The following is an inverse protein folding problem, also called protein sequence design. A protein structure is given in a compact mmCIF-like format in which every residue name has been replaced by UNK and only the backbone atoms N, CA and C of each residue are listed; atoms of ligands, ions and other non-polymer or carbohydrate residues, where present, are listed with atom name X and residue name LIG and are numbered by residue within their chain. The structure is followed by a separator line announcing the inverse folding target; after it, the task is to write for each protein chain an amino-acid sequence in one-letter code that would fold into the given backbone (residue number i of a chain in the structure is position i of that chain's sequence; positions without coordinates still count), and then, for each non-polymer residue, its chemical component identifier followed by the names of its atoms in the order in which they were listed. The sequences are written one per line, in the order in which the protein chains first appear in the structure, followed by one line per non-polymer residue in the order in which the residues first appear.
data_IF_061057527184
#
_entry.id   IF_061057527184
#
_cell.length_a   1.000
_cell.length_b   1.000
_cell.length_c   1.000
_cell.angle_alpha   90.00
_cell.angle_beta   90.00
_cell.angle_gamma   90.00
#
_symmetry.space_group_name_H-M   'P 1'
#
loop_
_entity.id
_entity.type
_entity.pdbx_description
1 polymer ?
#
# COMPACT_ATOMS: atom_id res chain seq x y z
N UNK A 1 14.45 21.39 -18.58
CA UNK A 1 13.14 20.16 -19.20
C UNK A 1 13.37 19.08 -18.19
N UNK A 2 14.12 18.17 -17.71
CA UNK A 2 14.89 17.12 -17.22
C UNK A 2 14.70 17.75 -15.64
N UNK A 3 15.40 18.43 -15.18
CA UNK A 3 15.29 18.80 -13.68
C UNK A 3 13.92 19.47 -13.21
N UNK A 4 12.83 19.67 -14.11
CA UNK A 4 11.64 20.61 -13.67
C UNK A 4 10.77 18.66 -13.45
N UNK A 5 11.10 18.03 -14.43
CA UNK A 5 9.97 16.39 -14.23
C UNK A 5 10.55 15.84 -13.30
N UNK A 6 11.87 15.43 -13.07
CA UNK A 6 12.73 14.31 -12.47
C UNK A 6 12.18 14.12 -11.08
N UNK A 7 11.96 15.35 -10.25
CA UNK A 7 11.25 15.35 -8.78
C UNK A 7 9.82 15.33 -8.50
N UNK A 8 9.36 15.79 -9.14
CA UNK A 8 7.69 14.66 -9.34
C UNK A 8 7.42 13.56 -9.50
N UNK A 9 7.90 12.91 -10.61
CA UNK A 9 8.36 11.67 -11.09
C UNK A 9 8.56 10.63 -9.71
N UNK A 10 10.00 11.05 -9.51
CA UNK A 10 10.56 10.17 -8.43
C UNK A 10 9.99 10.09 -7.30
N UNK A 11 9.22 11.70 -6.60
CA UNK A 11 8.52 11.20 -5.61
C UNK A 11 6.79 10.39 -6.05
N UNK A 12 6.12 11.01 -6.89
CA UNK A 12 5.21 9.54 -7.34
C UNK A 12 5.56 8.45 -7.24
N UNK A 13 6.61 7.47 -7.96
CA UNK A 13 6.77 6.32 -8.00
C UNK A 13 7.57 6.03 -6.34
N UNK A 14 7.65 7.02 -5.80
CA UNK A 14 8.25 6.72 -4.57
C UNK A 14 6.40 6.41 -3.73
N UNK A 15 5.87 7.24 -3.41
CA UNK A 15 4.97 7.03 -2.50
C UNK A 15 4.39 5.60 -3.10
N UNK A 16 3.78 5.56 -4.63
CA UNK A 16 2.96 4.76 -5.17
C UNK A 16 3.77 3.36 -5.05
N UNK A 17 5.13 3.07 -4.97
CA UNK A 17 5.63 1.86 -4.42
C UNK A 17 5.37 1.81 -3.25
N UNK A 18 5.48 2.72 -2.00
CA UNK A 18 5.60 2.55 -0.88
C UNK A 18 4.28 2.22 -0.53
N UNK A 19 3.14 2.64 -0.92
CA UNK A 19 2.05 2.30 -0.89
C UNK A 19 1.44 0.79 -1.25
N UNK A 20 2.03 0.44 -2.34
CA UNK A 20 1.85 -0.94 -2.72
C UNK A 20 2.73 -2.15 -1.94
N UNK A 21 3.84 -2.25 -1.75
CA UNK A 21 4.48 -2.79 -0.05
C UNK A 21 3.60 -2.37 0.83
N UNK A 22 2.93 -1.71 1.49
CA UNK A 22 2.23 -1.50 2.39
C UNK A 22 0.89 -2.13 2.03
N UNK A 23 0.16 -2.05 0.73
CA UNK A 23 -0.86 -2.99 0.82
C UNK A 23 -0.62 -4.45 0.47
N UNK A 24 0.48 -5.03 -0.05
CA UNK A 24 1.04 -6.35 0.05
C UNK A 24 1.23 -6.79 1.35
N UNK A 25 1.94 -6.58 2.40
CA UNK A 25 1.85 -6.51 3.68
C UNK A 25 0.13 -6.69 4.06
N UNK A 26 -0.62 -5.92 4.18
CA UNK A 26 -2.11 -5.65 4.24
C UNK A 26 -3.15 -6.54 3.87
N UNK A 27 -2.85 -7.21 2.63
CA UNK A 27 -3.12 -7.86 1.66
C UNK A 27 -3.00 -9.56 2.17
N UNK A 28 -1.64 -9.68 2.61
CA UNK A 28 -1.58 -10.92 3.53
C UNK A 28 -1.98 -11.17 4.49
N UNK A 29 -1.63 -9.83 5.82
CA UNK A 29 -2.10 -10.01 7.30
C UNK A 29 -3.12 -10.02 7.76
N UNK A 30 -4.32 -9.11 6.75
CA UNK A 30 -5.42 -9.06 7.24
C UNK A 30 -6.28 -9.17 5.98
N UNK A 31 -6.44 -8.86 4.89
CA UNK A 31 -7.51 -9.77 3.86
C UNK A 31 -7.08 -11.11 3.89
N UNK A 32 -6.35 -12.25 3.90
CA UNK A 32 -6.17 -13.11 3.76
C UNK A 32 -6.98 -13.80 4.67
N UNK A 33 -6.57 -13.57 6.32
CA UNK A 33 -7.14 -14.49 7.30
C UNK A 33 -8.78 -14.03 7.30
N UNK A 34 -9.11 -12.66 6.89
CA UNK A 34 -10.80 -12.81 6.50
C UNK A 34 -10.79 -13.52 5.20
N UNK A 35 -10.58 -13.51 4.44
CA UNK A 35 -10.74 -14.30 2.90
C UNK A 35 -11.19 -15.97 3.54
N UNK A 36 -10.12 -16.08 3.83
CA UNK A 36 -10.32 -17.73 4.64
C UNK A 36 -11.14 -17.82 5.58
N UNK A 37 -11.81 -17.28 6.36
CA UNK A 37 -13.06 -17.04 7.06
C UNK A 37 -14.15 -17.51 6.32
N UNK A 38 -14.09 -16.62 5.77
CA UNK A 38 -15.47 -16.61 4.38
C UNK A 38 -15.44 -17.98 3.55
N UNK A 39 -14.39 -18.08 3.15
CA UNK A 39 -14.54 -19.15 1.99
C UNK A 39 -14.88 -20.69 3.11
N UNK A 40 -14.26 -20.79 4.05
CA UNK A 40 -14.80 -22.12 4.76
C UNK A 40 -16.01 -21.57 5.97
N UNK A 41 -16.81 -20.83 5.93
CA UNK A 41 -17.68 -20.69 6.67
C UNK A 41 -17.51 -20.30 8.11
N UNK A 42 -16.01 -20.03 8.53
CA UNK A 42 -15.83 -19.82 9.80
C UNK A 42 -15.45 -21.71 10.25
N UNK A 43 -14.82 -22.19 9.41
CA UNK A 43 -13.94 -23.57 10.26
C UNK A 43 -12.46 -22.87 10.05
N UNK A 44 -11.80 -23.91 10.76
CA UNK A 44 -10.01 -23.86 10.40
C UNK A 44 -9.94 -24.77 8.86
N UNK A 45 -10.06 -24.64 7.61
CA UNK A 45 -9.44 -25.44 6.79
C UNK A 45 -8.23 -24.98 6.59
N UNK A 46 -7.25 -26.56 6.10
CA UNK A 46 -5.89 -26.29 5.80
C UNK A 46 -6.16 -25.09 4.43
N UNK A 47 -4.50 -24.34 4.26
CA UNK A 47 -4.42 -23.49 3.05
C UNK A 47 -4.35 -24.05 2.14
N UNK A 48 -4.29 -25.84 1.99
CA UNK A 48 -4.02 -26.52 0.97
C UNK A 48 -5.53 -26.41 -0.08
N UNK A 49 -6.56 -26.24 0.66
CA UNK A 49 -8.32 -26.00 0.27
C UNK A 49 -8.38 -25.23 -0.90
N UNK A 50 -7.66 -24.24 -0.71
CA UNK A 50 -7.95 -23.10 -1.33
C UNK A 50 -6.83 -22.60 -2.10
N UNK A 51 -6.38 -23.47 -3.84
CA UNK A 51 -5.70 -23.16 -4.17
C UNK A 51 -6.08 -21.44 -4.87
N UNK A 52 -6.46 -20.87 -5.23
CA UNK A 52 -6.98 -19.67 -5.46
C UNK A 52 -6.30 -18.56 -4.68
N UNK A 53 -5.93 -18.90 -3.28
CA UNK A 53 -5.61 -18.01 -2.32
C UNK A 53 -4.15 -17.74 -2.22
N UNK A 54 -3.81 -19.41 -2.86
CA UNK A 54 -2.26 -19.63 -2.78
C UNK A 54 -1.59 -19.06 -3.97
N UNK A 55 -2.36 -18.46 -5.00
CA UNK A 55 -2.50 -18.65 -6.27
C UNK A 55 -2.37 -16.78 -6.68
N UNK A 56 -3.22 -16.37 -5.61
CA UNK A 56 -3.09 -14.88 -5.66
C UNK A 56 -1.66 -14.56 -4.60
N UNK A 57 -1.52 -14.88 -3.50
CA UNK A 57 -0.23 -14.75 -2.47
C UNK A 57 0.87 -15.07 -3.48
N UNK A 58 1.08 -15.92 -4.28
CA UNK A 58 2.14 -16.22 -5.09
C UNK A 58 2.10 -14.70 -6.14
N UNK A 59 1.21 -14.16 -6.71
CA UNK A 59 0.99 -13.04 -7.40
C UNK A 59 1.25 -11.62 -6.83
N UNK A 60 0.92 -11.52 -5.50
CA UNK A 60 1.15 -10.33 -4.41
C UNK A 60 2.72 -10.43 -4.36
N UNK A 61 3.15 -11.21 -4.03
CA UNK A 61 5.03 -11.76 -3.77
C UNK A 61 5.35 -10.97 -4.85
N UNK A 62 5.20 -11.57 -6.14
CA UNK A 62 5.67 -11.05 -7.23
C UNK A 62 5.16 -9.69 -7.41
N UNK A 63 4.15 -9.12 -7.85
CA UNK A 63 3.79 -7.88 -7.94
C UNK A 63 5.16 -6.66 -6.56
N UNK A 64 4.58 -7.29 -5.40
CA UNK A 64 5.55 -6.61 -4.32
C UNK A 64 7.33 -6.71 -4.69
N UNK A 65 7.68 -7.26 -5.02
CA UNK A 65 9.13 -7.61 -5.92
C UNK A 65 9.34 -7.00 -6.97
N UNK A 66 8.64 -6.87 -7.83
CA UNK A 66 8.30 -5.77 -9.03
C UNK A 66 8.60 -4.42 -8.45
N UNK A 67 7.72 -4.43 -7.59
CA UNK A 67 7.48 -2.80 -7.02
C UNK A 67 9.12 -2.68 -6.16
N UNK A 68 9.48 -3.39 -5.42
CA UNK A 68 10.35 -3.15 -4.60
C UNK A 68 11.70 -3.06 -5.33
N UNK A 69 11.68 -3.37 -6.71
CA UNK A 69 12.96 -3.59 -7.28
C UNK A 69 12.99 -2.03 -8.05
N UNK A 70 11.68 -1.56 -8.67
CA UNK A 70 11.23 -0.09 -9.07
C UNK A 70 11.71 1.10 -7.84
N UNK A 71 11.56 0.72 -6.70
CA UNK A 71 11.79 1.36 -5.44
C UNK A 71 13.28 1.31 -5.07
N UNK A 72 14.07 0.67 -5.66
CA UNK A 72 15.58 0.70 -5.72
C UNK A 72 15.83 1.30 -7.06
N UNK A 73 15.53 1.59 -8.31
CA UNK A 73 15.73 2.49 -8.97
C UNK A 73 15.64 3.99 -8.25
N UNK A 74 14.55 4.07 -7.90
CA UNK A 74 13.88 5.60 -7.24
C UNK A 74 14.21 5.57 -6.11
N UNK A 75 14.90 4.88 -5.23
CA UNK A 75 16.10 5.24 -4.45
C UNK A 75 17.16 5.91 -4.63
N UNK A 76 18.22 5.17 -5.95
CA UNK A 76 19.19 5.65 -6.58
C UNK A 76 18.82 6.98 -7.12
N UNK A 77 17.74 7.35 -8.05
CA UNK A 77 17.20 8.72 -8.38
C UNK A 77 16.85 9.87 -7.39
N UNK A 78 16.53 9.61 -6.09
CA UNK A 78 16.63 10.25 -5.19
C UNK A 78 17.87 10.85 -4.48
N UNK A 79 18.76 10.47 -4.81
CA UNK A 79 20.19 10.56 -4.81
C UNK A 79 20.59 11.62 -5.79
N UNK A 80 20.35 11.22 -6.81
CA UNK A 80 20.79 12.44 -7.92
C UNK A 80 19.81 13.44 -7.79
N UNK A 81 18.72 13.70 -7.30
CA UNK A 81 17.98 14.85 -7.48
C UNK A 81 18.32 15.59 -6.63
N UNK A 82 18.36 15.12 -4.83
CA UNK A 82 19.13 15.39 -4.07
C UNK A 82 21.04 16.31 -4.64
N UNK A 83 21.46 15.49 -5.07
CA UNK A 83 22.41 16.10 -5.22
C UNK A 83 22.41 17.06 -5.83
N UNK A 84 21.71 17.08 -7.26
CA UNK A 84 21.47 18.41 -8.16
C UNK A 84 21.08 19.69 -7.52
N UNK A 85 19.57 19.67 -6.43
CA UNK A 85 19.55 20.84 -5.52
C UNK A 85 20.73 20.84 -4.54
N UNK A 86 21.97 20.56 -4.12
CA UNK A 86 22.83 20.98 -2.88
C UNK A 86 24.05 21.04 -3.83
N UNK A 87 24.43 20.67 -4.71
CA UNK A 87 26.05 20.92 -5.56
C UNK A 87 26.35 22.09 -5.32
N UNK A 88 27.49 22.22 -5.08
CA UNK A 88 28.32 23.89 -5.15
C UNK A 88 29.37 23.53 -6.26
N UNK A 89 28.84 25.12 -7.17
CA UNK A 89 30.05 25.17 -7.71
C UNK A 89 31.42 25.25 -7.82
N UNK A 90 32.23 24.97 -6.63
CA UNK A 90 33.07 25.27 -6.19
C UNK A 90 33.55 24.27 -5.78
N UNK A 91 33.19 22.59 -5.91
CA UNK A 91 33.54 21.35 -5.27
C UNK A 91 33.20 20.71 -6.57
N UNK A 92 33.80 19.22 -6.14
CA UNK A 92 33.43 18.17 -6.77
C UNK A 92 32.82 17.20 -7.11
N UNK A 93 32.01 16.59 -7.50
CA UNK A 93 30.90 15.36 -7.62
C UNK A 93 31.01 14.80 -6.36
N UNK A 94 32.04 14.25 -6.03
CA UNK A 94 33.08 13.91 -5.37
C UNK A 94 32.63 13.96 -3.71
N UNK A 95 33.12 14.97 -3.79
CA UNK A 95 32.99 15.67 -2.51
C UNK A 95 32.05 16.20 -2.07
N UNK A 96 31.07 16.67 -2.95
CA UNK A 96 29.83 16.68 -2.70
C UNK A 96 28.56 15.79 -2.32
N UNK A 97 28.98 14.57 -2.57
CA UNK A 97 28.43 13.02 -2.60
C UNK A 97 28.60 12.33 -0.93
N UNK A 98 30.24 12.95 -1.01
CA UNK A 98 30.60 12.53 0.33
C UNK A 98 29.66 13.21 1.15
N UNK A 99 29.93 14.50 1.20
CA UNK A 99 29.60 15.30 2.78
C UNK A 99 28.00 14.77 2.61
N UNK A 100 26.98 15.05 1.52
CA UNK A 100 25.68 14.73 1.31
C UNK A 100 25.22 13.11 1.95
N UNK A 101 26.22 12.18 1.35
CA UNK A 101 26.12 10.85 2.24
C UNK A 101 26.48 10.92 4.02
N UNK A 102 27.92 11.62 4.35
CA UNK A 102 28.46 10.57 5.21
C UNK A 102 28.53 12.11 6.44
N UNK A 103 28.06 12.83 5.85
CA UNK A 103 28.16 14.02 6.51
C UNK A 103 27.08 14.88 7.18
N UNK A 104 26.02 14.23 6.46
CA UNK A 104 24.33 14.53 6.60
C UNK A 104 23.31 13.42 7.38
N UNK A 105 22.48 14.26 8.62
CA UNK A 105 21.44 13.23 8.40
C UNK A 105 20.68 12.19 7.61
N UNK A 106 20.37 13.39 6.63
CA UNK A 106 19.87 12.75 5.28
C UNK A 106 20.14 11.65 4.72
N UNK A 107 21.79 11.54 5.19
CA UNK A 107 22.57 10.69 3.78
C UNK A 107 22.67 9.50 4.81
N UNK A 108 22.37 9.50 5.87
CA UNK A 108 22.31 8.51 7.06
C UNK A 108 20.49 7.96 7.05
N UNK A 109 19.76 8.59 6.60
CA UNK A 109 18.38 7.78 6.48
C UNK A 109 18.42 7.33 5.32
N UNK A 110 18.97 7.55 4.03
CA UNK A 110 18.62 7.25 2.94
C UNK A 110 19.60 6.04 2.58
N UNK A 111 21.00 6.09 3.32
CA UNK A 111 21.45 4.77 3.45
C UNK A 111 20.66 3.51 4.06
N UNK A 112 19.92 3.81 4.84
CA UNK A 112 19.20 2.68 6.20
C UNK A 112 17.89 2.53 5.06
N UNK A 113 17.53 3.26 4.36
CA UNK A 113 16.15 2.95 3.72
C UNK A 113 16.44 2.56 2.31
N UNK A 114 17.81 2.41 1.91
CA UNK A 114 18.35 1.97 0.38
C UNK A 114 18.68 0.72 0.81
N UNK A 115 19.26 -0.27 2.50
CA UNK A 115 19.27 -1.06 3.11
C UNK A 115 18.24 -2.14 2.92
N UNK A 116 16.97 -1.18 3.61
CA UNK A 116 15.24 -1.73 4.20
C UNK A 116 14.88 -2.16 2.69
N UNK A 117 14.86 -1.40 1.35
CA UNK A 117 14.40 -1.59 0.42
C UNK A 117 14.87 -2.88 -0.70
N UNK A 118 16.01 -2.96 -0.14
CA UNK A 118 17.15 -4.18 -1.15
C UNK A 118 16.53 -5.15 0.23
N UNK A 119 16.32 -5.58 1.32
CA UNK A 119 15.66 -6.31 2.04
C UNK A 119 14.59 -6.96 1.70
N UNK A 120 13.67 -5.82 1.27
CA UNK A 120 12.09 -6.18 1.17
C UNK A 120 12.22 -6.63 -0.36
N UNK A 121 13.13 -6.17 -1.23
CA UNK A 121 13.44 -6.60 -2.78
C UNK A 121 13.37 -8.20 -2.55
N UNK A 122 14.66 -8.44 -1.76
CA UNK A 122 14.81 -9.67 -1.50
C UNK A 122 14.34 -10.71 -0.86
N UNK A 123 13.26 -10.08 0.33
CA UNK A 123 12.19 -10.75 1.05
C UNK A 123 11.53 -11.58 0.35
N UNK A 124 10.79 -10.46 -0.66
CA UNK A 124 9.67 -10.69 -1.53
C UNK A 124 9.46 -11.39 -3.01
N UNK A 125 11.18 -11.40 -3.16
CA UNK A 125 11.75 -12.49 -4.14
C UNK A 125 11.59 -14.00 -3.59
N UNK A 126 11.96 -14.32 -1.89
CA UNK A 126 12.24 -15.37 -2.01
C UNK A 126 10.07 -15.72 -1.37
N UNK A 127 9.64 -14.77 -1.02
CA UNK A 127 8.25 -15.13 -0.90
C UNK A 127 7.54 -15.93 -1.73
N UNK A 128 7.91 -14.95 -3.24
CA UNK A 128 7.20 -15.48 -4.77
C UNK A 128 7.72 -16.94 -4.86
N UNK A 129 9.25 -17.09 -4.43
CA UNK A 129 9.87 -18.52 -5.14
C UNK A 129 9.17 -20.00 -4.11
N UNK A 130 8.59 -19.56 -3.09
CA UNK A 130 8.00 -20.56 -1.96
C UNK A 130 7.04 -20.96 -2.40
N UNK A 131 5.90 -19.42 -2.38
CA UNK A 131 4.17 -19.68 -2.90
C UNK A 131 4.58 -20.49 -3.85
N UNK A 132 4.81 -20.85 -4.72
CA UNK A 132 5.26 -21.93 -5.89
C UNK A 132 5.20 -23.53 -5.68
N UNK A 133 6.09 -23.52 -4.05
CA UNK A 133 6.49 -24.70 -3.68
C UNK A 133 5.47 -25.66 -2.55
N UNK A 134 4.75 -24.84 -2.18
CA UNK A 134 3.79 -25.40 -1.07
C UNK A 134 3.14 -26.84 -1.75
N UNK A 135 3.82 -28.15 -1.61
CA UNK A 135 3.21 -29.31 -1.72
C UNK A 135 1.88 -29.20 -0.82
N UNK A 136 0.86 -30.10 -0.95
CA UNK A 136 -0.12 -30.65 -0.54
C UNK A 136 -0.01 -31.36 0.54
N UNK A 137 -0.55 -31.13 1.79
CA UNK A 137 -0.21 -31.78 3.15
C UNK A 137 -0.70 -33.29 2.82
N UNK A 138 0.06 -34.12 3.55
CA UNK A 138 -0.54 -35.37 3.13
C UNK A 138 -1.65 -35.62 3.34
N UNK A 139 -2.62 -36.48 2.61
CA UNK A 139 -4.13 -37.19 3.54
C UNK A 139 -4.24 -37.52 4.70
N UNK A 140 -4.88 -37.10 5.33
CA UNK A 140 -5.29 -38.08 6.93
C UNK A 140 -5.15 -36.97 7.70
N UNK A 141 -4.32 -35.86 8.22
CA UNK A 141 -4.30 -35.07 8.94
C UNK A 141 -5.07 -33.77 8.95
N UNK A 142 -6.53 -34.11 9.05
CA UNK A 142 -7.21 -33.01 9.40
C UNK A 142 -7.32 -33.00 11.10
N UNK A 143 -6.98 -31.54 12.05
CA UNK A 143 -7.37 -31.49 12.82
C UNK A 143 -8.91 -31.30 13.01
N UNK A 144 -10.15 -31.80 13.69
CA UNK A 144 -11.11 -30.89 13.80
C UNK A 144 -10.94 -29.62 14.29
N UNK A 145 -11.27 -28.89 13.00
CA UNK A 145 -11.10 -27.40 13.62
C UNK A 145 -11.70 -27.10 14.34
N UNK A 146 -11.43 -26.14 15.46
CA UNK A 146 -12.23 -25.56 16.32
C UNK A 146 -13.31 -24.24 15.79
N UNK A 147 -14.61 -24.11 15.76
CA UNK A 147 -15.27 -22.85 14.38
C UNK A 147 -15.01 -21.61 15.22
N UNK A 148 -13.99 -20.84 14.79
CA UNK A 148 -13.91 -19.53 14.64
C UNK A 148 -15.07 -18.95 14.62
N UNK A 149 -15.42 -18.14 15.91
CA UNK A 149 -16.79 -17.31 15.62
C UNK A 149 -16.75 -15.55 15.13
N UNK A 150 -15.36 -15.43 15.04
CA UNK A 150 -14.56 -14.39 14.41
C UNK A 150 -13.47 -14.19 13.75
N UNK A 151 -13.10 -14.18 12.55
CA UNK A 151 -12.11 -13.74 11.74
C UNK A 151 -11.11 -13.00 12.60
N UNK A 152 -9.74 -13.37 12.79
CA UNK A 152 -8.35 -12.96 12.99
C UNK A 152 -8.65 -11.42 12.55
N UNK A 153 -8.29 -10.79 13.09
CA UNK A 153 -7.83 -9.02 13.31
C UNK A 153 -6.58 -9.29 12.40
N UNK A 154 -5.40 -9.56 12.61
CA UNK A 154 -4.37 -10.06 11.85
C UNK A 154 -3.28 -11.01 12.05
N UNK A 155 -3.34 -12.09 10.68
CA UNK A 155 -2.14 -12.99 10.99
C UNK A 155 -0.89 -13.14 10.14
N UNK A 156 0.06 -13.33 10.33
CA UNK A 156 1.03 -12.89 9.42
C UNK A 156 1.95 -14.28 10.13
N UNK A 157 2.14 -14.95 8.71
CA UNK A 157 3.45 -15.96 8.93
C UNK A 157 4.88 -15.18 9.18
N UNK A 158 5.83 -15.97 9.57
CA UNK A 158 7.12 -15.47 10.19
C UNK A 158 7.46 -14.71 9.11
N UNK A 159 7.53 -14.70 8.00
CA UNK A 159 8.27 -14.52 6.81
C UNK A 159 7.91 -13.06 6.61
N UNK A 160 6.18 -13.43 6.07
CA UNK A 160 5.55 -12.16 6.07
C UNK A 160 5.74 -10.78 7.44
N UNK A 161 6.02 -11.37 8.39
CA UNK A 161 6.35 -10.22 9.98
C UNK A 161 7.88 -9.42 9.31
N UNK A 162 8.78 -9.98 8.33
CA UNK A 162 10.22 -9.82 8.03
C UNK A 162 9.71 -8.69 7.21
N UNK A 163 8.68 -8.82 6.86
CA UNK A 163 8.43 -7.88 5.22
C UNK A 163 7.76 -6.60 5.99
N UNK A 164 6.49 -7.13 6.86
CA UNK A 164 6.16 -5.87 7.76
C UNK A 164 6.45 -5.28 8.40
N UNK A 165 8.03 -5.32 9.19
CA UNK A 165 8.87 -4.95 10.05
C UNK A 165 9.88 -4.24 8.89
N UNK A 166 10.11 -4.37 7.58
CA UNK A 166 10.64 -3.39 6.94
C UNK A 166 9.80 -2.63 6.05
N UNK A 167 8.71 -2.89 6.07
CA UNK A 167 7.48 -2.03 5.08
C UNK A 167 7.51 -0.85 6.42
N UNK A 168 7.27 -0.92 7.92
CA UNK A 168 7.42 -0.60 8.82
C UNK A 168 8.76 0.64 9.15
N UNK A 169 9.61 0.11 8.89
CA UNK A 169 11.16 0.69 8.80
C UNK A 169 11.05 1.43 7.52
N UNK A 170 10.81 1.35 6.48
CA UNK A 170 10.75 2.33 5.34
C UNK A 170 9.79 3.52 5.85
N UNK A 171 8.38 3.23 6.31
CA UNK A 171 7.50 4.27 6.24
C UNK A 171 7.94 4.97 7.22
N UNK A 172 8.83 4.52 8.34
CA UNK A 172 9.47 5.61 9.21
C UNK A 172 10.18 6.13 8.80
N UNK A 173 11.38 5.96 7.85
CA UNK A 173 12.36 6.63 7.08
C UNK A 173 11.80 7.52 6.13
N UNK A 174 10.47 7.22 5.45
CA UNK A 174 9.68 8.73 4.75
C UNK A 174 9.68 9.67 5.69
N UNK A 175 8.78 9.46 7.01
CA UNK A 175 8.34 10.60 7.95
C UNK A 175 9.45 11.41 8.39
N UNK A 176 10.76 10.49 8.55
CA UNK A 176 12.04 11.28 9.11
C UNK A 176 12.49 11.59 8.29
N UNK A 177 12.45 11.67 7.03
CA UNK A 177 12.74 12.96 5.72
C UNK A 177 11.86 13.46 4.76
N UNK A 178 10.29 13.50 5.66
CA UNK A 178 9.58 14.52 5.49
C UNK A 178 9.57 16.27 5.75
N UNK A 179 8.48 17.13 5.18
CA UNK A 179 8.30 18.15 6.31
C UNK A 179 7.69 18.46 7.81
N UNK A 180 7.54 17.01 8.30
CA UNK A 180 6.75 16.45 9.07
C UNK A 180 8.04 16.96 10.50
N UNK A 181 9.42 16.69 9.80
CA UNK A 181 10.41 17.34 10.64
C UNK A 181 10.76 18.70 10.86
N UNK A 182 9.67 19.53 10.42
CA UNK A 182 10.24 20.99 10.50
C UNK A 182 9.03 21.49 11.40
N UNK A 183 8.22 21.18 11.96
CA UNK A 183 7.16 21.04 12.80
C UNK A 183 7.62 21.31 13.80
N UNK A 184 7.91 22.79 14.52
CA UNK A 184 8.02 23.12 15.71
C UNK A 184 7.29 22.83 17.00
N UNK A 185 8.51 21.99 17.53
CA UNK A 185 7.33 21.39 19.32
C UNK A 185 6.77 20.15 18.95
N UNK A 186 6.60 19.53 17.75
CA UNK A 186 5.39 18.08 17.70
C UNK A 186 6.38 17.81 16.98
N UNK A 187 7.66 17.45 16.09
CA UNK A 187 8.17 16.64 15.47
C UNK A 187 7.52 14.91 15.17
N UNK A 188 7.47 14.54 17.08
CA UNK A 188 7.65 13.16 16.55
C UNK A 188 5.74 12.79 16.50
N UNK A 189 5.11 13.96 16.78
CA UNK A 189 3.52 13.70 16.47
C UNK A 189 3.16 13.51 15.12
N UNK A 190 3.94 14.63 14.17
CA UNK A 190 3.87 15.10 12.54
C UNK A 190 4.36 13.76 12.01
N UNK A 191 5.53 13.25 12.69
CA UNK A 191 5.98 11.60 11.93
C UNK A 191 5.00 10.71 12.11
N UNK A 192 4.68 10.49 13.56
CA UNK A 192 3.62 9.67 13.87
C UNK A 192 2.18 9.71 12.89
N UNK A 193 1.70 10.62 12.69
CA UNK A 193 0.30 11.14 11.77
C UNK A 193 0.56 11.33 10.38
N UNK A 194 1.68 11.21 9.79
CA UNK A 194 2.45 11.24 8.15
C UNK A 194 2.64 9.82 8.02
N UNK A 195 3.47 8.87 9.47
CA UNK A 195 3.54 7.75 9.04
C UNK A 195 1.72 6.82 9.17
N UNK A 196 0.97 6.87 9.80
CA UNK A 196 -0.39 6.32 9.97
C UNK A 196 -0.61 6.91 8.53
N UNK A 197 -1.06 7.73 7.95
CA UNK A 197 -1.30 8.40 6.68
C UNK A 197 -1.09 7.61 5.76
N UNK A 198 0.32 7.61 6.07
CA UNK A 198 1.16 6.76 4.63
C UNK A 198 0.80 5.16 4.62
N UNK A 199 0.52 4.68 5.82
CA UNK A 199 -0.24 3.11 6.32
C UNK A 199 -1.58 2.64 6.08
N UNK A 200 -2.50 3.96 6.40
CA UNK A 200 -3.62 3.41 5.71
C UNK A 200 -3.99 4.01 4.11
N UNK A 201 -3.13 4.62 3.89
CA UNK A 201 -3.15 5.36 1.89
C UNK A 201 -2.45 3.65 1.45
N UNK A 202 -1.80 2.96 1.65
CA UNK A 202 -1.47 1.68 1.30
C UNK A 202 -2.69 0.77 1.58
N UNK A 203 -2.79 0.50 2.87
CA UNK A 203 -3.57 -0.43 3.31
C UNK A 203 -5.09 -0.12 2.58
N UNK A 204 -5.51 1.15 2.36
CA UNK A 204 -6.88 1.15 1.11
C UNK A 204 -6.38 0.63 -0.28
N UNK A 205 -5.28 1.98 -0.80
CA UNK A 205 -5.39 1.87 -2.42
C UNK A 205 -4.28 0.46 -2.66
N UNK A 206 -3.50 0.72 -2.29
CA UNK A 206 -2.36 -0.62 -1.66
C UNK A 206 -3.17 -1.75 -2.35
N UNK A 207 -3.43 -2.36 -1.17
CA UNK A 207 -4.52 -3.28 -1.16
C UNK A 207 -5.64 -3.37 -1.99
N UNK A 208 -6.03 -2.40 -2.67
CA UNK A 208 -7.48 -2.48 -3.64
C UNK A 208 -6.49 -2.90 -4.97
N UNK A 209 -5.50 -2.06 -5.19
CA UNK A 209 -5.03 -2.58 -6.69
C UNK A 209 -4.63 -4.33 -6.53
N UNK A 210 -4.03 -4.94 -5.85
CA UNK A 210 -3.55 -5.96 -5.47
C UNK A 210 -5.10 -6.92 -5.31
N UNK A 211 -5.75 -6.51 -4.51
CA UNK A 211 -7.19 -7.08 -5.31
C UNK A 211 -7.58 -7.56 -6.69
N UNK A 212 -7.43 -6.56 -7.43
CA UNK A 212 -7.29 -6.24 -8.91
C UNK A 212 -6.81 -7.12 -9.61
N UNK A 213 -5.90 -6.78 -9.20
CA UNK A 213 -4.42 -7.63 -9.87
C UNK A 213 -4.51 -9.03 -9.27
N UNK A 214 -5.10 -9.63 -8.69
CA UNK A 214 -5.39 -11.09 -8.14
C UNK A 214 -6.32 -11.62 -8.88
N UNK A 215 -7.63 -11.11 -9.30
CA UNK A 215 -8.91 -11.11 -9.45
C UNK A 215 -9.58 -10.45 -10.60
N UNK A 216 -8.68 -10.63 -11.87
CA UNK A 216 -9.60 -9.96 -13.24
C UNK A 216 -10.75 -10.87 -13.11
N UNK A 217 -11.70 -10.51 -13.73
CA UNK A 217 -12.90 -10.68 -13.65
C UNK A 217 -13.14 -11.54 -14.99
N UNK A 218 -12.02 -12.33 -15.95
CA UNK A 218 -11.97 -13.16 -17.00
C UNK A 218 -13.06 -14.02 -16.91
N UNK A 219 -13.26 -15.03 -15.90
CA UNK A 219 -13.83 -16.45 -15.62
C UNK A 219 -14.84 -16.07 -14.74
N UNK A 220 -15.96 -17.68 -14.69
CA UNK A 220 -16.41 -17.77 -13.54
C UNK A 220 -16.07 -17.65 -11.89
N UNK A 221 -14.42 -18.55 -11.74
CA UNK A 221 -14.45 -18.28 -10.24
C UNK A 221 -13.76 -17.43 -10.24
N UNK A 222 -12.55 -16.51 -11.24
CA UNK A 222 -11.98 -15.06 -11.02
C UNK A 222 -12.83 -14.17 -10.72
N UNK A 223 -14.49 -14.42 -10.81
CA UNK A 223 -15.54 -13.11 -10.82
C UNK A 223 -16.03 -13.17 -9.57
N UNK A 224 -16.22 -14.55 -8.84
CA UNK A 224 -16.42 -15.49 -7.65
C UNK A 224 -15.47 -14.73 -6.67
N UNK A 225 -14.33 -14.73 -6.99
CA UNK A 225 -13.13 -14.71 -6.08
C UNK A 225 -13.00 -13.01 -5.73
N UNK A 226 -13.39 -12.15 -7.05
CA UNK A 226 -13.40 -11.00 -6.83
C UNK A 226 -14.51 -10.67 -5.57
N UNK A 227 -15.37 -11.36 -5.88
CA UNK A 227 -16.47 -10.79 -4.64
C UNK A 227 -16.30 -10.96 -3.49
N UNK A 228 -15.65 -12.23 -3.12
CA UNK A 228 -15.07 -12.92 -2.15
C UNK A 228 -14.25 -11.70 -1.63
N UNK A 229 -13.12 -11.30 -2.23
CA UNK A 229 -11.80 -10.65 -1.85
C UNK A 229 -12.76 -9.16 -1.35
N UNK A 230 -13.26 -8.19 -2.79
CA UNK A 230 -14.09 -7.15 -1.57
C UNK A 230 -14.90 -6.70 -1.42
N UNK A 231 -15.76 -7.86 -0.40
CA UNK A 231 -16.55 -8.52 0.60
C UNK A 231 -15.28 -8.64 1.68
N UNK A 232 -14.40 -9.14 1.81
CA UNK A 232 -13.33 -9.60 2.78
C UNK A 232 -12.56 -8.39 3.02
N UNK A 233 -12.52 -7.16 2.23
CA UNK A 233 -11.72 -5.65 1.95
C UNK A 233 -12.12 -4.46 3.01
N UNK A 234 -13.70 -4.67 2.44
CA UNK A 234 -14.86 -3.70 2.60
C UNK A 234 -14.82 -2.86 3.95
N UNK A 235 -14.22 -3.94 4.99
CA UNK A 235 -14.51 -3.52 6.49
C UNK A 235 -13.05 -2.87 6.84
N UNK A 236 -11.80 -3.47 6.15
CA UNK A 236 -10.52 -2.99 6.60
C UNK A 236 -10.47 -1.36 5.48
N UNK A 237 -11.24 -0.77 4.13
CA UNK A 237 -10.93 0.03 3.51
C UNK A 237 -11.83 0.86 4.84
N UNK A 238 -13.13 0.99 5.24
CA UNK A 238 -13.73 1.79 5.89
C UNK A 238 -12.63 2.06 6.89
N UNK A 239 -12.08 1.39 7.57
CA UNK A 239 -11.02 1.67 8.43
C UNK A 239 -9.93 2.29 8.07
N UNK A 240 -9.49 2.22 6.86
CA UNK A 240 -8.32 3.05 6.21
C UNK A 240 -8.99 4.74 6.00
N UNK A 241 -9.87 4.55 5.48
CA UNK A 241 -10.39 5.69 4.81
C UNK A 241 -10.91 6.68 6.03
N UNK A 242 -11.25 5.83 7.07
CA UNK A 242 -11.76 7.22 8.33
C UNK A 242 -10.45 7.70 8.88
N UNK A 243 -9.14 6.72 9.08
CA UNK A 243 -7.97 6.94 9.31
C UNK A 243 -7.04 8.03 8.49
N UNK A 244 -7.44 7.72 7.15
CA UNK A 244 -6.83 9.14 6.18
C UNK A 244 -7.36 10.36 6.60
N UNK A 245 -8.89 10.03 6.55
CA UNK A 245 -9.28 11.21 6.77
C UNK A 245 -9.08 12.61 8.56
N UNK A 246 -9.13 11.76 9.24
CA UNK A 246 -8.71 12.03 10.91
C UNK A 246 -7.43 12.65 10.81
N UNK A 247 -6.17 11.64 10.21
CA UNK A 247 -5.04 11.99 9.74
C UNK A 247 -4.98 13.25 9.01
N UNK A 248 -5.60 13.15 7.91
CA UNK A 248 -5.35 14.59 6.89
C UNK A 248 -5.83 15.58 7.90
N UNK A 249 -7.01 16.02 8.58
CA UNK A 249 -7.47 16.74 9.03
C UNK A 249 -6.27 17.35 10.57
N UNK A 250 -5.42 16.36 10.95
CA UNK A 250 -4.73 16.86 12.01
C UNK A 250 -3.17 17.04 11.19
N UNK A 251 -3.24 16.63 10.01
CA UNK A 251 -1.81 17.43 9.38
C UNK A 251 -2.13 18.74 8.54
N UNK A 252 -3.29 18.97 8.24
CA UNK A 252 -3.72 20.41 7.88
C UNK A 252 -3.81 21.37 9.32
N UNK A 253 -4.24 21.10 10.19
CA UNK A 253 -4.04 22.18 11.49
C UNK A 253 -2.54 22.27 11.48
N UNK A 254 -1.35 21.07 11.58
CA UNK A 254 -0.09 21.55 11.77
C UNK A 254 0.62 22.25 10.71
N UNK A 255 -0.46 22.33 9.30
CA UNK A 255 0.70 23.64 8.25
C UNK A 255 -0.34 24.45 7.83
N UNK A 256 -1.41 24.35 8.48
CA UNK A 256 -2.43 25.90 8.36
C UNK A 256 -2.66 26.20 9.38
N UNK A 257 -1.91 27.49 9.83
CA UNK A 257 -2.56 28.34 10.66
C UNK A 257 -4.20 28.82 10.81
N UNK A 258 -4.29 29.27 9.45
CA UNK A 258 -5.64 30.13 9.21
C UNK A 258 -6.56 29.28 7.71
N UNK A 259 -7.97 28.89 8.42
CA UNK A 259 -8.35 28.86 7.33
C UNK A 259 -8.38 29.58 6.19
N UNK A 260 -8.61 30.74 5.96
CA UNK A 260 -8.63 31.63 4.94
C UNK A 260 -7.22 31.16 4.15
N UNK A 261 -6.23 30.83 4.25
CA UNK A 261 -4.92 30.49 3.84
C UNK A 261 -5.04 29.60 3.02
N UNK A 262 -6.30 28.39 2.93
CA UNK A 262 -6.54 27.25 1.88
C UNK A 262 -6.70 27.82 0.36
N UNK A 263 -7.55 28.81 0.53
CA UNK A 263 -7.55 29.60 -1.07
C UNK A 263 -6.78 30.69 -1.46
N UNK A 264 -6.32 31.46 -0.43
CA UNK A 264 -5.39 32.65 -0.47
C UNK A 264 -3.85 32.34 -0.87
N UNK A 265 -3.39 31.30 0.18
CA UNK A 265 -2.19 30.71 -0.08
C UNK A 265 -1.91 30.00 -1.75
N UNK A 266 -0.78 29.80 -2.16
CA UNK A 266 -0.32 28.79 -3.12
C UNK A 266 -0.79 27.19 -2.57
N UNK A 267 0.33 27.24 -1.57
CA UNK A 267 -0.06 26.09 -0.78
C UNK A 267 -1.08 25.51 -0.35
N UNK A 268 -2.26 26.21 -0.09
CA UNK A 268 -3.68 25.93 0.12
C UNK A 268 -4.16 25.51 -0.91
N UNK A 269 -4.23 26.76 -1.89
CA UNK A 269 -4.73 26.06 -3.47
C UNK A 269 -4.35 24.77 -3.79
N UNK A 270 -3.30 24.53 -3.84
CA UNK A 270 -2.87 22.64 -4.08
C UNK A 270 -3.21 21.97 -3.30
N UNK A 271 -3.15 22.10 -1.37
CA UNK A 271 -3.91 21.40 -0.75
C UNK A 271 -5.40 20.98 -1.00
N UNK A 272 -6.03 22.18 -1.21
CA UNK A 272 -7.50 22.52 -1.41
C UNK A 272 -7.96 21.35 -2.56
N UNK A 273 -6.94 21.04 -3.39
CA UNK A 273 -6.68 20.02 -4.72
C UNK A 273 -6.98 18.66 -4.29
N UNK A 274 -5.66 18.41 -4.00
CA UNK A 274 -5.75 17.25 -3.13
C UNK A 274 -6.93 16.93 -2.26
N UNK A 275 -7.09 17.53 -1.52
CA UNK A 275 -8.41 17.30 -0.40
C UNK A 275 -9.54 16.66 -1.97
N UNK A 276 -9.68 17.58 -2.78
CA UNK A 276 -11.23 17.34 -3.68
C UNK A 276 -10.75 16.12 -4.29
N UNK A 277 -9.46 15.84 -4.76
CA UNK A 277 -9.23 14.56 -5.67
C UNK A 277 -9.83 13.44 -4.80
N UNK A 278 -8.72 13.82 -3.29
CA UNK A 278 -9.00 12.49 -2.36
C UNK A 278 -10.43 12.36 -2.32
N UNK A 279 -11.08 13.30 -1.67
CA UNK A 279 -13.04 13.03 -2.41
C UNK A 279 -13.79 12.51 -3.08
N UNK A 280 -13.03 12.81 -4.01
CA UNK A 280 -13.48 12.29 -5.60
C UNK A 280 -13.83 10.85 -5.47
N UNK A 281 -12.59 10.01 -4.89
CA UNK A 281 -11.78 8.69 -4.47
C UNK A 281 -12.80 8.02 -3.69
N UNK A 282 -12.65 8.99 -2.77
CA UNK A 282 -13.67 8.53 -1.69
C UNK A 282 -15.04 8.07 -2.12
N UNK A 283 -15.61 9.28 -2.57
CA UNK A 283 -17.20 8.74 -2.68
C UNK A 283 -17.32 7.85 -4.09
N UNK A 284 -16.29 7.42 -5.05
CA UNK A 284 -16.04 6.79 -5.93
C UNK A 284 -15.98 5.20 -4.97
N UNK A 285 -15.08 5.20 -4.35
CA UNK A 285 -14.89 3.85 -3.34
C UNK A 285 -16.63 3.65 -2.76
N UNK A 286 -16.90 4.31 -1.92
CA UNK A 286 -18.15 4.32 -1.74
C UNK A 286 -19.77 4.07 -2.58
N UNK A 287 -19.45 4.55 -3.40
CA UNK A 287 -20.40 4.18 -4.42
C UNK A 287 -20.06 2.42 -4.92
N UNK A 288 -18.76 2.27 -4.68
CA UNK A 288 -18.79 0.78 -4.96
C UNK A 288 -19.09 0.35 -4.21
N UNK A 289 -18.79 0.23 -2.77
CA UNK A 289 -19.44 -0.46 -1.85
C UNK A 289 -20.99 -0.28 -1.72
N UNK A 290 -21.54 0.81 -1.50
CA UNK A 290 -23.21 0.68 -1.78
C UNK A 290 -23.79 0.07 -2.91
N UNK A 291 -23.21 0.17 -3.76
CA UNK A 291 -24.34 -0.47 -4.98
C UNK A 291 -23.33 -1.75 -6.17
N UNK A 292 -22.06 -1.01 -5.97
CA UNK A 292 -21.07 -2.07 -7.26
C UNK A 292 -21.05 -3.68 -6.37
N UNK A 293 -20.74 -3.58 -5.12
CA UNK A 293 -20.18 -4.73 -4.22
C UNK A 293 -21.63 -5.56 -4.23
N UNK A 294 -22.64 -4.94 -4.00
CA UNK A 294 -23.48 -6.04 -3.56
C UNK A 294 -24.32 -5.94 -5.08
N UNK A 295 -24.34 -5.75 -5.80
CA UNK A 295 -24.91 -6.19 -7.36
C UNK A 295 -23.96 -7.35 -7.49
N UNK A 296 -22.72 -7.01 -7.30
CA UNK A 296 -21.93 -8.50 -7.63
C UNK A 296 -22.03 -9.25 -6.80
N UNK A 297 -22.70 -9.36 -5.54
CA UNK A 297 -22.54 -10.58 -4.96
C UNK A 297 -24.10 -11.07 -4.93
N UNK A 298 -24.96 -10.27 -5.38
CA UNK A 298 -26.44 -10.55 -5.83
C UNK A 298 -26.22 -11.72 -7.05
N UNK A 299 -25.20 -10.86 -7.87
CA UNK A 299 -25.19 -12.11 -9.09
C UNK A 299 -24.58 -13.08 -9.48
N UNK A 300 -24.28 -13.74 -7.90
CA UNK A 300 -23.51 -15.08 -7.92
C UNK A 300 -22.47 -15.51 -8.82
N UNK A 301 -21.88 -14.42 -8.81
CA UNK A 301 -20.47 -14.94 -10.23
C UNK A 301 -20.98 -15.37 -11.50
N UNK A 302 -22.10 -16.05 -11.35
CA UNK A 302 -22.61 -17.23 -12.47
C UNK A 302 -23.16 -15.80 -13.55
N UNK A 303 -24.55 -15.37 -13.35
CA UNK A 303 -25.43 -14.86 -14.40
C UNK A 303 -24.80 -13.17 -14.55
N UNK A 304 -23.59 -12.36 -14.20
CA UNK A 304 -23.44 -11.44 -14.58
C UNK A 304 -22.23 -10.76 -14.66
N UNK A 305 -21.69 -11.44 -15.92
CA UNK A 305 -19.77 -10.86 -16.34
C UNK A 305 -20.08 -9.30 -16.35
N UNK A 306 -21.20 -8.75 -17.05
CA UNK A 306 -21.44 -7.34 -17.10
C UNK A 306 -21.06 -6.88 -15.78
N UNK A 307 -21.79 -7.10 -14.47
CA UNK A 307 -21.68 -6.65 -13.23
C UNK A 307 -20.01 -6.45 -12.72
N UNK A 308 -19.43 -7.48 -12.81
CA UNK A 308 -17.83 -8.03 -12.05
C UNK A 308 -17.08 -7.10 -12.80
N UNK A 309 -17.09 -6.79 -14.60
CA UNK A 309 -16.42 -6.03 -15.17
C UNK A 309 -16.34 -4.69 -14.59
N UNK A 310 -17.88 -4.38 -14.48
CA UNK A 310 -18.05 -2.79 -13.97
C UNK A 310 -17.35 -2.51 -12.19
N UNK A 311 -17.64 -2.93 -11.60
CA UNK A 311 -17.04 -3.20 -10.47
C UNK A 311 -15.53 -3.42 -10.77
N UNK A 312 -14.88 -4.11 -11.11
CA UNK A 312 -13.46 -3.98 -11.72
C UNK A 312 -12.79 -2.65 -11.93
N UNK A 313 -13.44 -2.28 -13.32
CA UNK A 313 -13.34 -1.26 -14.10
C UNK A 313 -13.61 0.09 -13.23
N UNK A 314 -14.48 0.39 -12.20
CA UNK A 314 -14.77 1.56 -11.35
C UNK A 314 -13.82 1.35 -10.06
N UNK A 315 -13.61 0.12 -9.70
CA UNK A 315 -12.19 0.11 -8.57
C UNK A 315 -10.81 0.25 -8.94
N UNK A 316 -10.60 -0.11 -10.56
CA UNK A 316 -9.24 0.30 -11.49
C UNK A 316 -9.25 1.72 -11.60
N UNK A 317 -10.25 1.91 -11.50
CA UNK A 317 -10.42 3.82 -11.95
C UNK A 317 -10.05 4.99 -10.85
N UNK A 318 -10.77 4.39 -9.42
CA UNK A 318 -10.43 4.79 -8.03
C UNK A 318 -8.68 4.56 -7.48
N UNK A 319 -8.14 3.61 -7.81
CA UNK A 319 -6.66 3.30 -7.91
C UNK A 319 -5.98 4.33 -8.58
N UNK A 320 -5.90 4.35 -10.32
CA UNK A 320 -5.72 5.02 -11.00
C UNK A 320 -6.04 6.91 -10.61
N UNK A 321 -7.32 6.84 -10.41
CA UNK A 321 -7.35 8.27 -9.50
C UNK A 321 -6.44 8.57 -8.63
N UNK A 322 -6.21 7.95 -7.48
CA UNK A 322 -5.17 7.66 -5.98
C UNK A 322 -4.03 7.80 -5.91
N UNK A 323 -3.10 7.40 -7.54
CA UNK A 323 -2.19 7.06 -8.07
C UNK A 323 -1.57 8.63 -8.35
#
# INVERSE_FOLDING_TARGET
MLETFLPPLQRWLLFSGVMLVVGAVAWRGILVPRLRYRLTDGRLEHEAEHPEVATAEARVAGVAAGVAAVLVVTWGLRLWVQYLDFRDPFTTVGEDLRFLLLDTGWGAIWMIQGGVIALLALGFVLLRRRAGATAPPPPGMTPEGVPRTTPPLIELPLRWKFAAAGVLVLVLTLGLSSHAMSVPGSRTLAVSVDMMHTLAAGGWIGTLFLVLVTARPRTERARSFLAVQLTAFSPMAMVAVGALIFMGILLSIFHTHEIAALWQSEYGRRLSGKVGLAGGVMLLGLWNWRRGLPALVRAGGREAPGAAERVWRSAAFEVALAA
#
